data_IF_558647661279
#
_entry.id   IF_558647661279
#
_cell.length_a   1.000
_cell.length_b   1.000
_cell.length_c   1.000
_cell.angle_alpha   90.00
_cell.angle_beta   90.00
_cell.angle_gamma   90.00
#
_symmetry.space_group_name_H-M   'P 1'
#
loop_
_entity.id
_entity.type
_entity.pdbx_description
1 polymer ?
#
# COMPACT_ATOMS: atom_id res chain seq x y z
N UNK A 1 7.60 -24.32 28.88
CA UNK A 1 7.93 -23.80 27.66
C UNK A 1 6.97 -22.47 27.57
N UNK A 2 8.20 -21.69 27.13
CA UNK A 2 7.45 -20.13 26.78
C UNK A 2 8.39 -19.81 25.60
N UNK A 3 7.03 -19.06 24.73
CA UNK A 3 7.21 -18.99 23.45
C UNK A 3 7.80 -17.67 23.11
N UNK A 4 8.17 -17.04 22.09
CA UNK A 4 8.63 -15.76 22.15
C UNK A 4 8.06 -15.25 20.52
N UNK A 5 6.56 -14.46 20.99
CA UNK A 5 6.63 -14.12 19.63
C UNK A 5 6.95 -12.47 19.48
N UNK A 6 8.01 -13.01 18.31
CA UNK A 6 8.60 -12.13 17.42
C UNK A 6 7.63 -11.26 16.92
N UNK A 7 7.51 -9.85 17.55
CA UNK A 7 6.70 -8.94 16.47
C UNK A 7 7.64 -8.55 15.37
N UNK A 8 7.70 -8.93 14.12
CA UNK A 8 8.69 -8.10 12.93
C UNK A 8 7.72 -6.77 12.34
N UNK A 9 8.49 -5.77 13.18
CA UNK A 9 7.70 -4.33 12.79
C UNK A 9 8.63 -4.62 11.56
N UNK A 10 7.27 -5.03 10.29
CA UNK A 10 7.89 -4.01 9.08
C UNK A 10 8.30 -2.53 9.08
N UNK A 11 9.77 -2.60 9.46
CA UNK A 11 10.23 -1.31 9.15
C UNK A 11 9.76 -0.62 8.01
N UNK A 12 8.59 0.47 7.56
CA UNK A 12 9.29 1.09 6.76
C UNK A 12 10.02 2.09 6.71
N UNK A 13 10.31 2.07 5.18
CA UNK A 13 11.98 3.15 4.88
C UNK A 13 11.30 4.34 5.15
N UNK A 14 11.99 4.75 6.20
CA UNK A 14 11.87 6.15 6.70
C UNK A 14 13.02 7.09 5.77
N UNK A 15 12.13 7.50 4.51
CA UNK A 15 12.90 8.23 3.41
C UNK A 15 13.34 9.35 4.49
N UNK A 16 14.45 10.04 4.57
CA UNK A 16 15.38 11.32 4.91
C UNK A 16 15.97 12.01 3.40
N UNK A 17 16.21 11.38 2.35
CA UNK A 17 17.10 12.00 1.50
C UNK A 17 16.17 11.49 0.03
N UNK A 18 15.10 11.29 -0.30
CA UNK A 18 14.38 10.85 -1.40
C UNK A 18 13.74 12.57 -0.97
N UNK A 19 14.05 12.86 -2.94
CA UNK A 19 13.60 13.82 -3.46
C UNK A 19 11.59 13.71 -3.63
N UNK A 20 11.74 12.26 -3.64
CA UNK A 20 10.17 12.27 -3.85
C UNK A 20 9.30 12.80 -2.94
N UNK A 21 8.57 13.32 -3.15
CA UNK A 21 7.06 13.56 -2.24
C UNK A 21 6.25 13.54 -2.17
N UNK A 22 6.01 12.66 -3.55
CA UNK A 22 4.38 11.99 -3.82
C UNK A 22 4.66 10.46 -4.67
N UNK A 23 3.51 9.47 -4.30
CA UNK A 23 3.71 8.41 -5.40
C UNK A 23 2.27 7.66 -5.21
N UNK A 24 2.00 7.89 -6.50
CA UNK A 24 1.02 6.80 -6.87
C UNK A 24 0.61 6.25 -7.61
N UNK A 25 0.06 4.49 -7.34
CA UNK A 25 -0.25 4.68 -5.90
C UNK A 25 0.68 5.19 -4.72
N UNK A 26 0.19 5.39 -3.40
CA UNK A 26 0.61 5.85 -2.36
C UNK A 26 1.80 4.87 -1.93
N UNK A 27 2.44 5.26 -0.77
CA UNK A 27 3.91 3.95 -0.41
C UNK A 27 2.79 3.26 0.36
N UNK A 28 2.78 1.59 0.24
CA UNK A 28 2.10 1.19 1.69
C UNK A 28 0.61 0.66 0.83
N UNK A 29 0.20 1.66 -0.16
CA UNK A 29 -1.32 1.62 -0.50
C UNK A 29 -1.88 0.16 -0.88
N UNK A 30 -2.84 -0.02 -0.76
CA UNK A 30 -3.79 -1.48 -1.52
C UNK A 30 -4.81 -0.71 -2.37
N UNK A 31 -4.60 -1.50 -3.32
CA UNK A 31 -5.54 -1.25 -4.36
C UNK A 31 -5.79 -2.39 -5.30
N UNK A 32 -7.36 -2.42 -5.05
CA UNK A 32 -8.18 -3.67 -5.56
C UNK A 32 -8.16 -4.17 -7.52
N UNK A 33 -7.59 -3.05 -7.89
CA UNK A 33 -6.76 -3.53 -9.50
C UNK A 33 -5.79 -2.79 -10.10
N UNK A 34 -5.20 -3.48 -10.47
CA UNK A 34 -3.45 -2.94 -11.38
C UNK A 34 -3.78 -1.61 -11.62
N UNK A 35 -3.06 -0.65 -11.47
CA UNK A 35 -3.46 0.67 -12.12
C UNK A 35 -2.79 0.39 -13.65
N UNK A 36 -3.07 1.56 -14.37
CA UNK A 36 -2.98 1.67 -16.03
C UNK A 36 -1.03 2.14 -15.72
N UNK A 37 -0.97 2.91 -14.86
CA UNK A 37 0.36 3.44 -14.84
C UNK A 37 0.76 3.85 -13.50
N UNK A 38 2.26 3.77 -12.91
CA UNK A 38 2.10 4.22 -11.52
C UNK A 38 2.88 5.89 -11.87
N UNK A 39 2.86 6.80 -11.44
CA UNK A 39 3.05 8.52 -10.90
C UNK A 39 3.96 8.42 -9.79
N UNK A 40 5.19 8.95 -9.69
CA UNK A 40 6.35 9.61 -8.97
C UNK A 40 6.14 11.06 -8.89
N UNK A 41 6.15 11.99 -7.57
CA UNK A 41 6.25 13.45 -7.68
C UNK A 41 7.72 13.52 -7.03
N UNK A 42 8.21 14.59 -7.35
CA UNK A 42 9.69 15.28 -7.54
C UNK A 42 9.45 16.48 -6.24
N UNK A 43 10.08 17.15 -5.54
CA UNK A 43 10.27 18.11 -4.54
C UNK A 43 11.22 19.51 -5.58
N UNK A 44 11.35 18.94 -6.77
CA UNK A 44 12.72 19.66 -8.10
C UNK A 44 12.18 18.69 -9.46
N UNK A 45 13.00 20.17 -10.19
CA UNK A 45 12.29 19.98 -11.78
C UNK A 45 13.04 18.61 -12.17
N UNK A 46 13.10 17.79 -12.96
CA UNK A 46 13.91 17.02 -13.34
C UNK A 46 14.30 17.28 -14.86
N UNK A 47 15.34 16.57 -15.29
CA UNK A 47 16.27 17.14 -15.86
C UNK A 47 15.52 16.08 -17.28
N UNK A 48 15.76 16.65 -18.57
CA UNK A 48 14.78 15.71 -19.45
C UNK A 48 15.62 14.56 -20.18
N UNK A 49 14.92 13.43 -20.24
CA UNK A 49 15.28 11.93 -20.54
C UNK A 49 16.09 11.45 -19.63
N UNK A 50 16.17 11.53 -18.14
CA UNK A 50 17.05 11.31 -17.09
C UNK A 50 16.19 10.34 -15.98
N UNK A 51 15.06 9.76 -16.46
CA UNK A 51 13.85 8.70 -15.61
C UNK A 51 14.44 7.23 -15.75
N UNK A 52 14.62 6.51 -15.14
CA UNK A 52 14.16 4.97 -15.16
C UNK A 52 13.15 4.60 -13.86
N UNK A 53 12.10 4.00 -13.87
CA UNK A 53 11.25 3.60 -12.94
C UNK A 53 10.97 2.19 -13.64
N UNK A 54 11.51 0.84 -12.64
CA UNK A 54 11.10 -0.41 -12.79
C UNK A 54 10.22 -0.64 -11.59
N UNK A 55 9.29 -1.31 -12.23
CA UNK A 55 7.93 -1.78 -11.29
C UNK A 55 7.97 -3.50 -11.26
N UNK A 56 8.21 -3.94 -10.09
CA UNK A 56 8.15 -5.21 -9.96
C UNK A 56 7.21 -5.92 -9.24
N UNK A 57 6.70 -7.13 -9.78
CA UNK A 57 5.63 -7.67 -9.08
C UNK A 57 5.81 -8.64 -7.91
N UNK A 58 5.26 -9.68 -7.29
CA UNK A 58 5.34 -10.62 -6.80
C UNK A 58 6.12 -11.98 -7.24
N UNK A 59 6.36 -11.81 -8.09
CA UNK A 59 7.28 -13.26 -8.67
C UNK A 59 8.25 -12.61 -9.39
N UNK A 60 8.72 -11.41 -9.13
CA UNK A 60 10.07 -11.13 -9.23
C UNK A 60 10.32 -10.27 -10.96
N UNK A 61 9.26 -10.33 -11.41
CA UNK A 61 8.55 -9.95 -13.25
C UNK A 61 8.32 -8.45 -13.45
N UNK A 62 8.97 -8.07 -14.11
CA UNK A 62 8.95 -6.80 -14.11
C UNK A 62 7.79 -6.15 -14.87
N UNK A 63 7.03 -5.24 -14.92
CA UNK A 63 5.61 -5.02 -15.55
C UNK A 63 5.33 -3.83 -16.21
N UNK A 64 6.45 -2.85 -16.26
CA UNK A 64 6.75 -1.50 -16.74
C UNK A 64 6.15 -2.18 -17.91
N UNK A 65 5.25 -0.78 -19.05
CA UNK A 65 5.17 -0.91 -20.38
C UNK A 65 6.10 0.03 -21.11
N UNK A 66 6.92 0.22 -22.18
CA UNK A 66 7.59 1.75 -22.47
C UNK A 66 8.23 2.03 -21.65
N UNK A 67 8.87 3.08 -22.42
CA UNK A 67 10.03 4.20 -21.31
C UNK A 67 9.08 5.03 -19.99
N UNK A 68 9.64 5.08 -18.95
CA UNK A 68 9.49 6.23 -18.18
C UNK A 68 8.77 7.81 -18.72
N UNK A 69 8.39 8.60 -18.87
CA UNK A 69 8.30 9.95 -19.14
C UNK A 69 8.05 10.77 -18.16
N UNK A 70 9.17 11.51 -18.50
CA UNK A 70 9.04 12.97 -17.22
C UNK A 70 8.02 14.05 -17.80
N UNK A 71 7.27 14.79 -16.71
CA UNK A 71 7.11 15.82 -17.25
C UNK A 71 7.18 17.14 -16.28
N UNK A 72 7.69 17.94 -16.06
CA UNK A 72 7.96 18.67 -15.02
C UNK A 72 8.84 18.00 -13.77
N UNK A 73 8.36 18.55 -12.82
CA UNK A 73 8.51 17.24 -11.59
C UNK A 73 8.44 15.85 -11.29
N UNK A 74 7.04 15.58 -12.29
CA UNK A 74 6.96 14.13 -12.51
C UNK A 74 6.95 13.19 -12.98
N UNK A 75 7.30 12.38 -12.84
CA UNK A 75 7.80 11.09 -13.59
C UNK A 75 6.20 9.92 -13.75
N UNK A 76 6.02 9.76 -15.08
CA UNK A 76 5.15 8.29 -15.06
C UNK A 76 5.47 7.41 -16.57
N UNK A 77 5.14 5.97 -15.65
CA UNK A 77 5.33 4.48 -16.09
C UNK A 77 4.18 4.31 -16.27
N UNK A 78 3.86 3.50 -17.54
CA UNK A 78 2.80 2.70 -17.71
C UNK A 78 3.01 1.83 -17.47
N UNK A 79 2.02 0.47 -17.31
CA UNK A 79 2.16 -0.46 -16.91
C UNK A 79 1.48 -1.69 -17.61
N UNK A 80 2.05 -2.61 -17.39
CA UNK A 80 1.40 -4.04 -18.71
C UNK A 80 0.06 -4.54 -18.07
N UNK A 81 -0.86 -5.45 -19.00
CA UNK A 81 -1.82 -5.86 -18.42
C UNK A 81 -1.45 -7.23 -17.70
N UNK A 82 -2.35 -7.23 -16.61
CA UNK A 82 -2.14 -8.65 -15.53
C UNK A 82 -0.57 -9.09 -14.86
N UNK A 83 -0.18 -8.68 -13.96
CA UNK A 83 0.66 -9.66 -13.00
C UNK A 83 -0.52 -10.22 -11.90
N UNK A 84 -0.15 -11.13 -11.16
CA UNK A 84 -0.45 -11.45 -10.19
C UNK A 84 -0.93 -10.75 -9.19
N UNK A 85 -1.97 -11.11 -7.89
CA UNK A 85 -2.50 -10.40 -6.77
C UNK A 85 -0.82 -10.42 -5.77
N UNK A 86 -0.69 -9.32 -4.98
CA UNK A 86 0.23 -9.31 -4.07
C UNK A 86 0.88 -7.60 -4.23
N UNK A 87 2.20 -8.03 -3.48
CA UNK A 87 2.89 -6.75 -2.98
C UNK A 87 3.85 -6.60 -4.74
N UNK A 88 3.69 -5.12 -4.97
CA UNK A 88 4.33 -4.71 -5.80
C UNK A 88 5.72 -3.77 -5.88
N UNK A 89 6.70 -3.33 -6.11
CA UNK A 89 7.93 -2.41 -5.52
C UNK A 89 8.07 -1.86 -6.91
N UNK A 90 8.27 -0.68 -7.02
CA UNK A 90 8.68 0.39 -7.55
C UNK A 90 9.67 1.37 -7.02
N UNK A 91 10.97 0.72 -8.26
CA UNK A 91 12.26 1.56 -7.62
C UNK A 91 12.78 2.69 -8.83
N UNK A 92 13.07 3.55 -8.68
CA UNK A 92 12.69 4.47 -9.35
C UNK A 92 14.83 5.32 -9.38
N UNK A 93 15.05 5.67 -10.35
CA UNK A 93 16.28 6.58 -10.45
C UNK A 93 16.03 8.05 -11.13
N UNK A 94 16.28 9.07 -10.80
CA UNK A 94 15.94 10.00 -11.56
C UNK A 94 17.04 11.30 -11.30
N UNK A 95 17.23 12.16 -12.36
CA UNK A 95 18.39 13.48 -12.32
C UNK A 95 17.54 14.38 -11.97
N UNK A 96 17.97 15.18 -11.45
CA UNK A 96 16.95 16.85 -10.98
C UNK A 96 17.92 17.69 -12.12
N UNK A 97 16.73 18.93 -12.62
CA UNK A 97 17.76 19.77 -13.47
C UNK A 97 18.99 20.27 -12.93
N UNK A 98 19.10 20.64 -11.82
CA UNK A 98 20.69 21.06 -11.26
C UNK A 98 21.97 19.75 -11.42
N UNK A 99 21.44 18.43 -11.77
CA UNK A 99 22.39 17.14 -12.17
C UNK A 99 22.58 16.45 -11.10
N UNK A 100 21.79 16.60 -9.71
CA UNK A 100 21.64 15.72 -8.77
C UNK A 100 21.30 14.51 -8.95
N UNK A 101 21.38 13.16 -8.75
CA UNK A 101 20.73 11.93 -8.92
C UNK A 101 19.86 11.91 -7.89
N UNK A 102 18.87 11.34 -7.63
CA UNK A 102 17.57 10.78 -6.83
C UNK A 102 17.25 9.67 -7.04
N UNK A 103 17.54 8.46 -6.05
CA UNK A 103 16.49 7.58 -6.11
C UNK A 103 16.35 6.96 -4.81
N UNK A 104 15.69 5.94 -5.22
CA UNK A 104 14.37 5.47 -3.73
C UNK A 104 13.63 4.47 -4.55
N UNK A 105 13.06 3.61 -3.58
CA UNK A 105 11.82 2.83 -4.02
C UNK A 105 10.46 2.87 -3.19
N UNK A 106 9.69 2.88 -3.31
CA UNK A 106 8.37 2.39 -2.75
C UNK A 106 7.34 1.18 -3.07
N UNK A 107 6.33 0.93 -2.35
CA UNK A 107 5.60 -0.10 -3.03
C UNK A 107 4.10 -0.12 -2.55
N UNK A 108 3.37 -1.00 -2.77
CA UNK A 108 1.52 -0.65 -3.39
C UNK A 108 1.49 -2.30 -3.12
N UNK A 109 0.31 -2.57 -3.07
CA UNK A 109 -0.30 -4.10 -2.85
C UNK A 109 -1.69 -4.47 -3.87
N UNK A 110 -1.52 -5.06 -4.85
CA UNK A 110 -3.00 -4.92 -5.49
C UNK A 110 -3.61 -6.74 -4.75
N UNK A 111 -5.18 -6.09 -4.49
CA UNK A 111 -6.20 -7.53 -4.46
C UNK A 111 -6.55 -8.58 -5.26
N UNK A 112 -6.46 -7.57 -6.51
CA UNK A 112 -7.55 -8.66 -7.46
C UNK A 112 -6.96 -8.47 -8.99
N UNK A 113 -6.85 -9.49 -9.38
CA UNK A 113 -6.21 -9.38 -10.72
C UNK A 113 -7.58 -9.07 -12.08
N UNK A 114 -6.99 -7.93 -12.65
CA UNK A 114 -8.17 -7.21 -13.35
C UNK A 114 -8.84 -8.73 -14.29
N UNK A 115 -9.75 -8.97 -13.87
CA UNK A 115 -10.79 -10.01 -14.52
C UNK A 115 -12.45 -9.64 -14.31
N UNK A 116 -12.81 -8.62 -14.60
CA UNK A 116 -13.96 -8.30 -14.16
C UNK A 116 -14.78 -7.25 -15.03
N UNK A 117 -16.27 -6.90 -15.89
CA UNK A 117 -16.54 -5.78 -16.30
C UNK A 117 -16.76 -5.36 -15.32
N UNK A 118 -16.56 -4.01 -15.43
CA UNK A 118 -16.89 -2.97 -14.44
C UNK A 118 -18.61 -3.61 -14.01
N UNK A 119 -18.62 -3.35 -12.50
CA UNK A 119 -20.11 -3.42 -12.53
C UNK A 119 -20.83 -2.07 -13.21
N UNK A 120 -21.28 -1.99 -14.06
CA UNK A 120 -22.85 -1.56 -14.54
C UNK A 120 -23.99 -1.81 -13.41
N UNK A 121 -23.36 -0.73 -11.90
CA UNK A 121 -24.85 -0.18 -11.15
C UNK A 121 -25.62 0.33 -12.26
N UNK A 122 -26.41 -0.32 -12.85
CA UNK A 122 -27.44 0.28 -13.52
C UNK A 122 -28.38 0.96 -12.64
N UNK A 123 -28.58 2.28 -12.35
CA UNK A 123 -29.85 2.51 -11.70
C UNK A 123 -31.18 2.27 -11.97
N UNK A 124 -31.60 1.24 -11.80
CA UNK A 124 -32.74 1.23 -11.75
C UNK A 124 -33.97 1.85 -10.83
N UNK A 125 -34.44 3.28 -11.31
CA UNK A 125 -35.02 3.85 -11.05
C UNK A 125 -36.33 3.18 -11.23
N UNK A 126 -36.85 2.53 -10.48
CA UNK A 126 -38.28 1.66 -10.72
C UNK A 126 -39.64 2.63 -10.13
N UNK A 127 -39.88 3.09 -10.97
CA UNK A 127 -41.03 4.50 -10.30
C UNK A 127 -42.19 3.70 -9.67
N UNK A 128 -42.47 4.98 -8.99
CA UNK A 128 -43.57 5.01 -7.85
C UNK A 128 -44.94 4.91 -8.62
N UNK A 129 -45.77 3.57 -8.41
CA UNK A 129 -46.87 3.48 -8.82
C UNK A 129 -47.93 4.27 -8.27
N UNK A 130 -48.56 5.42 -8.82
CA UNK A 130 -49.49 6.53 -8.44
C UNK A 130 -50.95 5.89 -8.61
N UNK A 131 -52.00 5.36 -7.91
CA UNK A 131 -53.25 4.71 -8.12
C UNK A 131 -53.84 4.11 -6.78
N UNK A 132 -54.83 5.41 -6.73
CA UNK A 132 -55.97 5.46 -5.12
C UNK A 132 -56.90 4.39 -5.36
N UNK A 133 -57.77 4.83 -4.54
CA UNK A 133 -57.95 4.65 -3.28
C UNK A 133 -58.83 3.84 -2.14
N UNK A 134 -59.44 4.17 -0.52
CA UNK A 134 -60.40 4.03 0.00
C UNK A 134 -60.95 1.65 0.29
N UNK A 135 -61.43 1.25 1.70
CA UNK A 135 -61.92 1.92 2.80
C UNK A 135 -61.67 1.37 3.70
N UNK A 136 -62.55 1.81 5.00
CA UNK A 136 -62.40 2.20 6.55
C UNK A 136 -62.68 1.19 7.44
N UNK A 137 -62.15 0.88 8.67
CA UNK A 137 -62.37 0.61 9.77
C UNK A 137 -62.02 0.60 11.07
N UNK A 138 -62.25 0.71 12.12
CA UNK A 138 -62.09 1.60 13.20
C UNK A 138 -61.97 1.12 14.50
N UNK A 139 -61.61 1.45 15.81
CA UNK A 139 -60.58 1.35 16.84
C UNK A 139 -60.42 0.57 17.84
N UNK A 140 -59.65 0.42 18.71
CA UNK A 140 -59.75 0.58 20.07
C UNK A 140 -58.49 1.07 20.92
N UNK A 141 -59.26 2.43 21.51
CA UNK A 141 -58.35 3.03 22.80
C UNK A 141 -57.56 2.17 23.73
N UNK A 142 -56.66 2.32 24.18
CA UNK A 142 -55.52 1.82 25.12
C UNK A 142 -54.61 2.50 25.43
N UNK A 143 -53.93 3.19 26.98
CA UNK A 143 -53.42 4.56 27.15
C UNK A 143 -51.90 4.29 27.33
N UNK A 144 -51.22 5.25 28.13
CA UNK A 144 -49.72 4.97 28.38
C UNK A 144 -49.43 4.87 29.57
N UNK A 145 -48.17 3.94 29.57
CA UNK A 145 -47.37 3.81 30.62
C UNK A 145 -46.26 2.52 30.94
N UNK A 146 -45.56 2.42 30.75
CA UNK A 146 -44.77 3.40 32.39
C UNK A 146 -43.15 3.18 32.16
N UNK A 147 -42.15 4.29 32.51
CA UNK A 147 -41.03 4.47 32.52
C UNK A 147 -40.57 3.28 33.36
N UNK A 148 -39.20 2.59 33.54
CA UNK A 148 -38.73 2.30 34.49
C UNK A 148 -36.89 1.87 34.14
N UNK A 149 -35.76 2.86 35.23
CA UNK A 149 -35.05 3.38 35.02
C UNK A 149 -33.99 1.86 35.33
N UNK A 150 -32.33 1.85 34.86
CA UNK A 150 -31.69 1.24 35.93
C UNK A 150 -30.95 0.07 35.05
N UNK A 151 -29.63 0.51 35.10
CA UNK A 151 -28.53 -0.06 35.27
C UNK A 151 -26.96 0.09 35.41
N UNK A 152 -26.45 1.32 35.76
CA UNK A 152 -25.27 0.98 35.99
C UNK A 152 -24.59 -0.79 36.01
N UNK A 153 -23.67 -0.32 35.43
CA UNK A 153 -22.38 -2.06 35.23
C UNK A 153 -20.85 -1.06 35.60
N UNK A 154 -20.78 -0.21 36.19
CA UNK A 154 -19.34 -0.36 37.09
C UNK A 154 -18.60 -2.09 37.03
N UNK A 155 -17.17 -1.78 36.52
CA UNK A 155 -16.23 -3.18 36.54
C UNK A 155 -15.47 -2.91 35.93
N UNK A 156 -14.52 -2.18 36.87
CA UNK A 156 -12.63 -2.28 37.41
C UNK A 156 -12.61 -3.85 37.12
N UNK A 157 -11.14 -3.97 35.69
CA UNK A 157 -11.13 -5.53 36.04
C UNK A 157 -10.14 -5.56 34.95
N UNK A 158 -8.56 -5.11 35.99
CA UNK A 158 -7.63 -5.42 36.27
C UNK A 158 -6.55 -6.48 35.31
N UNK A 159 -5.25 -6.14 34.82
CA UNK A 159 -3.92 -6.12 34.15
C UNK A 159 -4.04 -8.14 34.29
N UNK A 160 -3.69 -8.49 33.15
CA UNK A 160 -2.48 -9.57 33.13
C UNK A 160 -1.94 -9.57 32.26
N UNK A 161 -0.23 -9.30 32.73
CA UNK A 161 0.29 -9.02 32.03
C UNK A 161 0.93 -11.09 31.74
N UNK A 162 1.31 -11.33 30.45
CA UNK A 162 2.37 -12.43 30.64
C UNK A 162 2.70 -12.33 29.48
N UNK A 163 4.07 -12.58 29.28
CA UNK A 163 4.93 -12.96 27.95
C UNK A 163 5.59 -14.32 27.70
N UNK A 164 5.27 -14.44 26.72
CA UNK A 164 6.57 -15.41 26.15
C UNK A 164 7.22 -15.65 25.66
N UNK A 165 8.80 -15.71 25.50
CA UNK A 165 9.89 -15.98 25.25
C UNK A 165 10.49 -17.40 24.66
N UNK A 166 10.66 -17.31 23.77
CA UNK A 166 11.48 -19.19 22.72
C UNK A 166 11.76 -18.56 21.84
N UNK A 167 13.16 -18.36 21.12
CA UNK A 167 14.16 -18.18 20.80
C UNK A 167 14.55 -19.25 20.01
N UNK A 168 14.87 -18.85 18.53
CA UNK A 168 16.20 -19.66 17.67
C UNK A 168 17.22 -18.96 16.94
N UNK A 169 17.93 -18.43 17.32
CA UNK A 169 19.07 -18.16 16.84
C UNK A 169 19.67 -19.23 15.86
N UNK A 170 19.93 -18.70 14.96
CA UNK A 170 21.06 -19.20 14.00
C UNK A 170 21.57 -18.26 13.00
N UNK A 171 22.75 -17.79 12.47
CA UNK A 171 23.11 -17.50 11.26
C UNK A 171 22.88 -16.07 10.87
N UNK A 172 24.08 -14.56 11.94
CA UNK A 172 24.16 -13.88 11.59
C UNK A 172 25.99 -13.55 11.71
N UNK A 173 26.64 -14.42 11.45
CA UNK A 173 27.91 -14.36 11.63
C UNK A 173 28.97 -14.62 10.48
N UNK A 174 28.52 -15.35 9.23
CA UNK A 174 29.71 -15.52 8.16
C UNK A 174 29.78 -14.50 6.90
N UNK A 175 28.81 -13.44 6.89
CA UNK A 175 28.64 -12.98 5.41
C UNK A 175 29.50 -11.71 5.63
N UNK A 176 30.60 -11.23 6.48
CA UNK A 176 31.19 -9.96 6.21
C UNK A 176 32.89 -9.97 5.70
N UNK A 177 33.30 -11.06 5.83
CA UNK A 177 34.90 -11.36 5.75
C UNK A 177 35.62 -11.47 4.40
N UNK A 178 34.65 -11.65 3.50
CA UNK A 178 35.54 -11.55 1.90
C UNK A 178 35.32 -10.37 0.78
N UNK A 179 34.66 -9.72 1.08
CA UNK A 179 34.86 -8.31 0.42
C UNK A 179 36.54 -7.07 0.79
N UNK A 180 37.37 -7.77 1.57
CA UNK A 180 39.14 -7.37 1.82
C UNK A 180 40.09 -7.74 1.26
N UNK A 181 39.64 -8.64 0.39
CA UNK A 181 41.28 -9.59 -0.08
C UNK A 181 41.52 -9.26 -1.56
N UNK A 182 41.18 -8.10 -2.69
CA UNK A 182 41.51 -8.16 -3.84
C UNK A 182 41.55 -6.76 -4.41
N UNK A 183 42.39 -6.10 -3.96
CA UNK A 183 42.64 -4.79 -3.82
C UNK A 183 44.27 -4.37 -3.58
N UNK A 184 44.96 -5.02 -3.37
CA UNK A 184 46.78 -4.67 -3.35
C UNK A 184 47.53 -5.42 -4.08
N UNK A 185 47.84 -5.47 -4.89
CA UNK A 185 49.33 -5.85 -5.92
C UNK A 185 49.22 -4.65 -6.93
N UNK A 186 50.14 -3.70 -6.77
CA UNK A 186 51.76 -3.60 -6.84
C UNK A 186 51.83 -2.92 -7.87
N UNK A 187 52.25 -1.25 -8.48
CA UNK A 187 52.95 -0.50 -8.23
C UNK A 187 54.65 -1.75 -8.17
N UNK A 188 55.19 -1.60 -9.29
CA UNK A 188 57.09 -1.72 -9.18
C UNK A 188 57.51 -2.15 -10.83
N UNK A 189 57.67 -1.01 -10.79
CA UNK A 189 58.77 -0.82 -12.62
C UNK A 189 58.26 0.24 -13.56
#
# INVERSE_FOLDING_TARGET
MAALVVVVAAGGAAGAHTGLVEAQPADGATVDRMPSSVQLGFSQQLGAGLATVVVTGPAGAAVASGPAVVDGTRVVQQLGSLPAPGRYTMAYRVVSADGHPISGQTSFTVTAVSGGPPSTATPVLSAVPSGAPSQPVAPPIGSPGTATDGADGGGDGMAVAAAAVGVLAAATTLGVAVRRRRGRSGDDG
#
